data_IF_461615603930
#
_entry.id   IF_461615603930
#
_cell.length_a   1.000
_cell.length_b   1.000
_cell.length_c   1.000
_cell.angle_alpha   90.00
_cell.angle_beta   90.00
_cell.angle_gamma   90.00
#
_symmetry.space_group_name_H-M   'P 1'
#
loop_
_entity.id
_entity.type
_entity.pdbx_description
1 polymer ?
#
# COMPACT_ATOMS: atom_id res chain seq x y z
N UNK A 1 -5.10 7.92 23.33
CA UNK A 1 -3.81 7.50 22.12
C UNK A 1 -3.38 5.90 22.86
N UNK A 2 -4.00 5.11 21.82
CA UNK A 2 -3.16 3.78 21.81
C UNK A 2 -1.66 3.41 21.88
N UNK A 3 -0.88 2.71 22.89
CA UNK A 3 0.47 2.67 22.43
C UNK A 3 0.46 1.98 20.69
N UNK A 4 1.01 2.86 20.16
CA UNK A 4 1.71 2.54 18.77
C UNK A 4 2.83 1.71 18.99
N UNK A 5 3.18 0.10 18.36
CA UNK A 5 4.14 -0.35 18.51
C UNK A 5 5.81 0.36 17.84
N UNK A 6 6.42 1.03 18.51
CA UNK A 6 7.77 1.48 18.34
C UNK A 6 9.02 0.73 18.08
N UNK A 7 8.63 -0.19 18.25
CA UNK A 7 9.85 -1.86 18.45
C UNK A 7 9.36 -2.18 16.84
N UNK A 8 10.56 -3.36 16.15
CA UNK A 8 10.34 -4.24 15.30
C UNK A 8 9.29 -5.11 15.46
N UNK A 9 8.62 -5.84 14.72
CA UNK A 9 8.16 -7.15 14.45
C UNK A 9 8.33 -8.18 16.07
N UNK A 10 8.47 -8.30 16.96
CA UNK A 10 8.74 -9.71 17.58
C UNK A 10 8.87 -10.85 16.74
N UNK A 11 10.32 -11.79 16.60
CA UNK A 11 10.44 -12.93 15.86
C UNK A 11 10.07 -13.90 16.76
N UNK A 12 9.29 -15.28 16.47
CA UNK A 12 9.42 -16.46 16.39
C UNK A 12 10.58 -16.98 16.55
N UNK A 13 11.35 -18.16 17.35
CA UNK A 13 12.40 -18.72 17.64
C UNK A 13 12.55 -19.54 16.09
N UNK A 14 11.34 -20.39 15.63
CA UNK A 14 11.67 -21.08 14.65
C UNK A 14 9.88 -20.83 13.94
N UNK A 15 9.43 -21.66 13.07
CA UNK A 15 7.80 -21.29 12.42
C UNK A 15 7.26 -22.13 13.05
N UNK A 16 7.59 -23.34 13.84
CA UNK A 16 6.63 -24.43 14.41
C UNK A 16 6.23 -23.54 15.99
N UNK A 17 6.88 -22.61 16.31
CA UNK A 17 7.26 -22.04 17.71
C UNK A 17 5.78 -20.76 17.19
N UNK A 18 5.63 -20.53 16.12
CA UNK A 18 4.53 -19.53 15.87
C UNK A 18 3.01 -20.45 15.27
N UNK A 19 3.25 -21.30 15.20
CA UNK A 19 2.60 -22.87 14.48
C UNK A 19 2.22 -22.26 13.34
N UNK A 20 3.50 -22.37 12.62
CA UNK A 20 3.41 -22.15 10.92
C UNK A 20 4.43 -23.79 10.61
N UNK A 21 4.02 -24.17 9.75
CA UNK A 21 4.66 -25.22 9.20
C UNK A 21 5.92 -24.77 8.34
N UNK A 22 7.50 -25.19 8.94
CA UNK A 22 8.71 -24.92 7.86
C UNK A 22 8.47 -25.31 6.41
N UNK A 23 8.24 -27.12 6.83
CA UNK A 23 7.52 -27.04 5.08
C UNK A 23 6.34 -26.93 4.05
N UNK A 24 5.40 -25.93 4.70
CA UNK A 24 4.56 -25.46 4.12
C UNK A 24 5.31 -24.35 3.48
N UNK A 25 6.45 -23.56 4.54
CA UNK A 25 6.67 -22.28 4.44
C UNK A 25 7.84 -22.45 2.76
N UNK A 26 8.77 -23.67 3.26
CA UNK A 26 9.85 -24.29 2.52
C UNK A 26 8.85 -24.73 0.88
N UNK A 27 7.90 -24.67 0.56
CA UNK A 27 7.05 -25.79 -0.40
C UNK A 27 6.54 -23.95 -0.94
N UNK A 28 6.41 -23.25 -0.35
CA UNK A 28 5.55 -21.70 -0.82
C UNK A 28 6.54 -21.23 -1.63
N UNK A 29 7.99 -20.81 -0.71
CA UNK A 29 9.06 -20.80 -1.41
C UNK A 29 9.17 -21.64 -3.10
N UNK A 30 9.65 -22.65 -3.02
CA UNK A 30 9.80 -23.79 -4.13
C UNK A 30 8.51 -23.20 -5.24
N UNK A 31 7.57 -22.89 -4.92
CA UNK A 31 6.75 -22.75 -5.88
C UNK A 31 6.20 -21.15 -6.28
N UNK A 32 7.11 -20.32 -5.48
CA UNK A 32 7.12 -18.91 -6.11
C UNK A 32 8.03 -19.42 -7.43
N UNK A 33 9.42 -19.91 -6.60
CA UNK A 33 10.42 -20.05 -7.82
C UNK A 33 9.81 -20.72 -9.11
N UNK A 34 9.06 -21.94 -8.89
CA UNK A 34 8.63 -22.44 -10.00
C UNK A 34 7.57 -21.23 -11.00
N UNK A 35 7.04 -20.59 -9.90
CA UNK A 35 6.07 -19.86 -11.46
C UNK A 35 6.91 -18.67 -12.17
N UNK A 36 7.92 -18.27 -11.80
CA UNK A 36 8.82 -17.37 -12.88
C UNK A 36 8.11 -16.08 -12.47
N UNK A 37 7.69 -15.81 -11.01
CA UNK A 37 7.13 -14.45 -10.74
C UNK A 37 8.28 -14.67 -9.99
N UNK A 38 9.04 -12.78 -10.18
CA UNK A 38 10.16 -11.96 -9.81
C UNK A 38 9.47 -11.86 -7.99
N UNK A 39 10.39 -12.10 -7.24
CA UNK A 39 9.96 -12.07 -5.46
C UNK A 39 11.04 -11.56 -5.08
N UNK A 40 10.98 -10.24 -4.68
CA UNK A 40 11.70 -9.63 -3.68
C UNK A 40 12.51 -10.07 -2.45
N UNK A 41 10.82 -10.12 -1.48
CA UNK A 41 11.17 -10.61 -0.76
C UNK A 41 9.41 -11.13 0.02
N UNK A 42 9.56 -11.96 1.02
CA UNK A 42 8.50 -12.50 1.63
C UNK A 42 8.46 -12.26 3.31
N UNK A 43 7.72 -12.22 3.94
CA UNK A 43 7.57 -12.01 5.28
C UNK A 43 6.02 -12.89 6.09
N UNK A 44 5.98 -14.06 6.79
CA UNK A 44 4.98 -14.70 7.03
C UNK A 44 4.78 -14.07 8.66
N UNK A 45 3.47 -13.70 8.83
CA UNK A 45 3.14 -13.43 9.98
C UNK A 45 2.34 -14.07 10.89
N UNK A 46 2.20 -14.38 11.88
CA UNK A 46 1.05 -15.12 13.00
C UNK A 46 1.21 -14.39 14.96
N UNK A 47 -0.28 -13.84 14.85
CA UNK A 47 -0.07 -13.98 16.18
C UNK A 47 0.66 -12.67 16.54
N UNK A 48 0.66 -11.65 15.22
CA UNK A 48 1.90 -10.35 15.68
C UNK A 48 3.26 -10.63 15.61
N UNK A 49 3.81 -12.04 15.59
CA UNK A 49 5.14 -12.21 15.29
C UNK A 49 5.35 -12.94 14.05
N UNK A 50 6.84 -12.51 13.48
CA UNK A 50 7.40 -12.79 12.49
C UNK A 50 7.96 -14.54 12.47
N UNK A 51 7.11 -15.28 11.75
CA UNK A 51 7.27 -16.83 11.47
C UNK A 51 8.23 -17.09 10.66
N UNK A 52 8.42 -16.15 9.11
CA UNK A 52 9.22 -16.86 8.48
C UNK A 52 9.76 -15.16 7.78
N UNK A 53 10.53 -14.89 7.08
CA UNK A 53 11.41 -13.80 6.58
C UNK A 53 12.37 -14.19 5.57
N UNK A 54 12.49 -13.82 4.31
CA UNK A 54 13.82 -14.22 3.56
C UNK A 54 13.19 -13.03 2.00
N UNK A 55 14.47 -12.87 2.04
CA UNK A 55 15.00 -11.57 0.54
C UNK A 55 16.14 -12.43 -0.15
N UNK A 56 15.31 -12.28 -1.57
CA UNK A 56 16.37 -12.80 -2.63
C UNK A 56 17.09 -11.91 -3.10
N UNK A 57 18.37 -12.24 -3.47
CA UNK A 57 19.45 -11.38 -4.31
C UNK A 57 19.51 -10.76 -5.56
N UNK A 58 19.33 -9.54 -5.81
CA UNK A 58 20.05 -8.48 -4.67
C UNK A 58 19.23 -7.91 -3.17
N UNK A 59 18.33 -8.20 -3.40
CA UNK A 59 17.50 -7.50 -2.48
C UNK A 59 17.58 -7.71 -1.05
N UNK A 60 17.57 -6.76 0.58
CA UNK A 60 18.07 -7.41 1.68
C UNK A 60 17.29 -6.22 2.39
N UNK A 61 16.85 -6.57 3.52
CA UNK A 61 16.17 -5.75 4.73
C UNK A 61 15.99 -4.03 4.98
N UNK A 62 17.46 -3.88 4.43
CA UNK A 62 17.90 -2.18 4.44
C UNK A 62 17.97 -1.56 3.08
N UNK A 63 17.62 -2.30 1.99
CA UNK A 63 18.14 -2.04 1.11
C UNK A 63 15.96 -1.48 0.56
N UNK A 64 15.83 -0.15 0.03
CA UNK A 64 14.48 0.91 -0.36
C UNK A 64 13.83 0.09 -1.32
N UNK A 65 12.89 -0.64 -1.49
CA UNK A 65 12.03 -1.15 -2.47
C UNK A 65 11.05 -0.20 -3.30
N UNK A 66 10.62 -0.07 -4.38
CA UNK A 66 9.91 0.55 -5.36
C UNK A 66 7.90 0.12 -5.10
N UNK A 67 7.67 0.45 -3.82
CA UNK A 67 6.04 -0.04 -3.37
C UNK A 67 5.22 0.07 -4.61
N UNK A 68 5.48 0.54 -5.46
CA UNK A 68 4.07 0.92 -6.42
C UNK A 68 3.12 0.99 -6.03
N UNK A 69 2.11 0.74 -6.19
CA UNK A 69 0.88 0.74 -5.52
C UNK A 69 0.48 0.58 -4.00
N UNK A 70 1.26 -0.47 -3.55
CA UNK A 70 1.12 -0.32 -2.03
C UNK A 70 1.31 1.35 -1.31
N UNK A 71 1.86 1.90 -2.37
CA UNK A 71 1.99 3.29 -1.65
C UNK A 71 0.27 3.94 -1.33
N UNK A 72 -0.38 3.57 -2.18
CA UNK A 72 -1.51 4.19 -2.15
C UNK A 72 -2.41 3.53 -0.69
N UNK A 73 -2.02 2.39 -0.11
CA UNK A 73 -2.27 2.24 0.77
C UNK A 73 -1.97 2.74 1.66
N UNK A 74 -1.04 2.97 2.00
CA UNK A 74 0.08 4.45 3.14
C UNK A 74 -0.75 5.77 2.80
N UNK A 75 -1.31 6.29 1.59
CA UNK A 75 -1.55 7.23 1.31
C UNK A 75 -3.10 7.72 1.69
N UNK A 76 -3.71 6.71 1.59
CA UNK A 76 -5.17 6.27 2.37
C UNK A 76 -5.11 6.09 4.10
N UNK A 77 -4.48 6.04 4.22
CA UNK A 77 -4.15 6.26 6.10
C UNK A 77 -3.63 7.71 6.11
N UNK A 78 -3.04 8.22 5.53
CA UNK A 78 -2.48 9.37 5.80
C UNK A 78 -3.77 10.26 5.37
N UNK A 79 -4.53 10.31 4.95
CA UNK A 79 -6.23 10.97 4.01
C UNK A 79 -6.49 10.62 5.70
N UNK A 80 -7.26 9.52 6.50
CA UNK A 80 -7.82 8.98 7.23
C UNK A 80 -7.04 9.97 8.49
N UNK A 81 -5.86 10.31 8.62
CA UNK A 81 -5.53 10.81 9.78
C UNK A 81 -5.26 12.50 9.32
N UNK A 82 -5.75 12.99 8.35
CA UNK A 82 -6.12 14.04 7.95
C UNK A 82 -7.39 14.70 8.76
N UNK A 83 -8.31 13.27 8.00
CA UNK A 83 -10.05 13.49 8.38
C UNK A 83 -10.40 13.61 10.42
N UNK A 84 -8.94 12.77 10.54
CA UNK A 84 -9.28 12.37 12.15
C UNK A 84 -8.89 14.02 12.89
N UNK A 85 -7.84 14.58 12.54
CA UNK A 85 -7.45 16.02 12.65
C UNK A 85 -8.57 17.51 12.16
N UNK A 86 -9.41 16.69 11.39
CA UNK A 86 -10.38 17.21 11.34
C UNK A 86 -10.37 18.47 10.07
N UNK A 87 -9.21 18.65 9.46
CA UNK A 87 -8.61 19.10 7.99
C UNK A 87 -9.32 18.93 6.89
N UNK A 88 -10.11 17.92 6.26
CA UNK A 88 -11.53 17.70 5.67
C UNK A 88 -11.92 16.64 5.76
N UNK A 89 -12.98 16.19 5.65
CA UNK A 89 -13.72 15.09 4.97
C UNK A 89 -14.12 14.19 3.74
N UNK A 90 -14.63 13.22 3.49
CA UNK A 90 -14.23 11.92 2.69
C UNK A 90 -15.17 12.88 1.94
N UNK A 91 -16.30 13.56 1.76
CA UNK A 91 -16.94 14.42 1.07
C UNK A 91 -16.63 15.62 0.76
N UNK A 92 -15.77 16.33 1.13
CA UNK A 92 -14.99 17.42 0.70
C UNK A 92 -14.92 17.34 -0.95
N UNK A 93 -15.43 18.46 -1.88
CA UNK A 93 -14.74 18.45 -2.71
C UNK A 93 -13.19 18.69 -2.97
N UNK A 94 -12.47 17.98 -4.07
CA UNK A 94 -10.99 18.47 -4.76
C UNK A 94 -11.14 19.75 -4.82
N UNK A 95 -12.02 20.37 -5.61
CA UNK A 95 -11.33 22.02 -5.70
C UNK A 95 -11.87 22.99 -4.54
N UNK A 96 -11.85 22.49 -3.67
CA UNK A 96 -12.38 23.21 -2.45
C UNK A 96 -11.31 23.57 -1.74
N UNK A 97 -10.25 22.17 -2.17
CA UNK A 97 -8.42 22.29 -1.45
C UNK A 97 -7.58 22.60 -2.35
N UNK A 98 -8.03 22.37 -3.63
CA UNK A 98 -7.43 22.55 -5.03
C UNK A 98 -7.52 23.87 -5.78
N UNK A 99 -8.29 25.22 -5.49
CA UNK A 99 -9.14 25.83 -6.54
C UNK A 99 -8.30 26.55 -7.83
N UNK A 100 -6.99 26.10 -7.47
CA UNK A 100 -6.09 26.00 -9.06
C UNK A 100 -6.54 25.77 -10.25
N UNK A 101 -6.95 24.06 -10.03
CA UNK A 101 -7.15 23.19 -10.98
C UNK A 101 -8.85 23.51 -11.12
N UNK A 102 -9.40 24.86 -11.12
CA UNK A 102 -11.13 24.96 -11.68
C UNK A 102 -10.71 24.70 -12.94
N UNK A 103 -11.83 23.60 -13.60
CA UNK A 103 -11.96 22.93 -14.70
C UNK A 103 -12.35 24.35 -15.44
N UNK A 104 -12.16 24.40 -16.84
CA UNK A 104 -12.64 25.75 -18.31
C UNK A 104 -14.49 25.26 -18.19
N UNK A 105 -14.50 23.85 -18.35
CA UNK A 105 -15.87 23.18 -18.97
C UNK A 105 -16.79 23.13 -17.39
N UNK A 106 -17.64 23.75 -17.55
CA UNK A 106 -19.17 23.06 -16.48
C UNK A 106 -19.41 22.19 -16.90
N UNK A 107 -19.38 21.08 -16.94
CA UNK A 107 -19.69 19.77 -17.27
C UNK A 107 -18.61 19.21 -17.49
N UNK A 108 -17.54 19.30 -16.57
CA UNK A 108 -16.26 18.73 -15.78
C UNK A 108 -16.71 17.98 -15.18
N UNK A 109 -16.15 16.12 -15.01
CA UNK A 109 -16.65 15.56 -14.04
C UNK A 109 -15.60 15.99 -12.60
N UNK A 110 -15.00 17.01 -12.62
CA UNK A 110 -14.13 17.54 -11.29
C UNK A 110 -14.68 17.90 -10.33
N UNK A 111 -15.49 18.63 -11.28
CA UNK A 111 -16.46 19.97 -10.49
C UNK A 111 -17.14 18.56 -9.29
N UNK A 112 -17.59 17.73 -9.37
CA UNK A 112 -18.38 16.58 -8.79
C UNK A 112 -16.96 15.96 -7.79
N UNK A 113 -16.11 15.45 -8.21
CA UNK A 113 -14.75 14.93 -7.34
C UNK A 113 -14.47 14.90 -6.10
N UNK A 114 -14.81 14.30 -5.32
CA UNK A 114 -14.83 13.96 -3.78
C UNK A 114 -13.42 14.01 -3.27
N UNK A 115 -12.97 13.83 -1.92
CA UNK A 115 -12.02 13.07 -1.05
C UNK A 115 -11.96 11.49 -1.72
N UNK A 116 -13.44 11.08 -1.13
CA UNK A 116 -14.00 9.79 -1.05
C UNK A 116 -13.58 9.48 -2.67
N UNK A 117 -13.97 9.68 -3.66
CA UNK A 117 -13.35 9.66 -5.23
C UNK A 117 -11.93 9.06 -5.45
N UNK A 118 -10.98 9.90 -4.91
CA UNK A 118 -9.97 10.02 -5.40
C UNK A 118 -9.00 8.20 -4.09
N UNK A 119 -9.79 8.08 -3.01
CA UNK A 119 -9.59 7.10 -2.24
C UNK A 119 -10.08 5.97 -2.48
N UNK A 120 -11.19 5.79 -3.17
CA UNK A 120 -11.61 4.79 -4.02
C UNK A 120 -10.84 4.50 -5.63
N UNK A 121 -10.47 4.93 -6.03
CA UNK A 121 -10.12 4.92 -6.87
C UNK A 121 -10.91 5.23 -8.20
N UNK A 122 -11.87 6.28 -8.36
CA UNK A 122 -13.25 6.51 -8.94
C UNK A 122 -13.10 7.89 -9.49
N UNK A 123 -11.85 8.47 -10.10
CA UNK A 123 -11.65 9.61 -10.63
C UNK A 123 -12.50 10.02 -12.05
N UNK A 124 -12.96 8.55 -12.28
CA UNK A 124 -13.46 8.86 -13.77
C UNK A 124 -12.73 8.90 -15.15
N UNK A 125 -11.68 8.96 -14.75
CA UNK A 125 -10.67 9.09 -15.88
C UNK A 125 -10.00 7.99 -15.96
N UNK A 126 -9.62 7.27 -17.44
CA UNK A 126 -8.83 6.59 -18.21
C UNK A 126 -7.36 6.60 -17.38
N UNK A 127 -6.67 5.91 -16.50
CA UNK A 127 -5.66 5.51 -16.05
C UNK A 127 -4.81 5.47 -17.39
N UNK A 128 -3.90 5.87 -18.02
CA UNK A 128 -3.07 5.54 -19.30
C UNK A 128 -1.79 5.48 -18.35
N UNK A 129 -1.40 4.64 -17.41
CA UNK A 129 -0.11 5.10 -16.45
C UNK A 129 1.31 4.40 -17.25
N UNK A 130 1.02 3.95 -18.84
CA UNK A 130 1.90 3.66 -19.21
C UNK A 130 1.74 4.30 -21.05
N UNK A 131 1.59 5.50 -21.22
CA UNK A 131 1.52 6.41 -22.45
C UNK A 131 2.40 6.89 -22.10
N UNK A 132 3.93 7.00 -23.01
CA UNK A 132 4.88 7.40 -22.72
C UNK A 132 4.50 8.92 -23.19
N UNK A 133 3.51 9.26 -23.85
CA UNK A 133 3.03 10.64 -24.93
C UNK A 133 2.45 11.95 -23.47
N UNK A 134 2.24 11.58 -22.64
CA UNK A 134 1.76 12.29 -21.57
C UNK A 134 2.41 12.96 -20.78
N UNK A 135 3.04 13.39 -21.00
CA UNK A 135 4.28 13.89 -20.40
C UNK A 135 4.29 15.49 -20.40
#
# INVERSE_FOLDING_TARGET
MGDYPTAPLPRAGSPEEAGVSSAEVLRFVEDLQKSGIENHSYMVLRGGRVAAEAFHEPFAPDLPHPMYSVSKTVTAIAVGFAIEEGLFALETRLLDLFPEYMPKSPDDPLWELTIFHLVAMQSGKEANFLDPKEK
#
